data_IF_473601685469
#
_entry.id   IF_473601685469
#
_cell.length_a   1.000
_cell.length_b   1.000
_cell.length_c   1.000
_cell.angle_alpha   90.00
_cell.angle_beta   90.00
_cell.angle_gamma   90.00
#
_symmetry.space_group_name_H-M   'P 1'
#
loop_
_entity.id
_entity.type
_entity.pdbx_description
1 polymer ?
#
# COMPACT_ATOMS: atom_id res chain seq x y z
N UNK A 1 -10.96 -4.96 -15.30
CA UNK A 1 -9.87 -4.09 -15.62
C UNK A 1 -8.90 -5.35 -16.66
N UNK A 2 -8.55 -4.68 -17.79
CA UNK A 2 -7.58 -5.26 -18.48
C UNK A 2 -6.07 -4.24 -18.14
N UNK A 3 -4.66 -5.26 -18.43
CA UNK A 3 -3.99 -4.41 -17.79
C UNK A 3 -3.36 -3.20 -18.10
N UNK A 4 -3.83 -2.53 -19.48
CA UNK A 4 -4.30 -1.22 -19.97
C UNK A 4 -4.72 -0.35 -19.43
N UNK A 5 -6.05 -0.79 -19.06
CA UNK A 5 -6.35 0.01 -18.09
C UNK A 5 -6.69 0.12 -16.85
N UNK A 6 -5.49 -0.49 -16.12
CA UNK A 6 -5.33 -0.87 -14.88
C UNK A 6 -3.45 0.32 -15.05
N UNK A 7 -2.86 -0.03 -15.96
CA UNK A 7 -2.17 1.83 -16.32
C UNK A 7 -2.37 2.61 -16.09
N UNK A 8 -3.18 2.67 -16.27
CA UNK A 8 -4.05 4.62 -17.19
C UNK A 8 -4.93 4.95 -15.50
N UNK A 9 -5.70 3.91 -14.91
CA UNK A 9 -6.11 4.23 -13.77
C UNK A 9 -5.09 4.67 -12.89
N UNK A 10 -3.95 3.76 -12.64
CA UNK A 10 -2.65 4.09 -11.66
C UNK A 10 -2.39 5.48 -11.94
N UNK A 11 -2.22 5.64 -13.12
CA UNK A 11 -1.99 6.92 -13.57
C UNK A 11 -2.81 8.14 -12.83
N UNK A 12 -4.11 8.02 -13.53
CA UNK A 12 -5.19 8.80 -12.51
C UNK A 12 -5.34 8.96 -11.22
N UNK A 13 -4.83 7.65 -10.36
CA UNK A 13 -4.93 7.69 -9.15
C UNK A 13 -3.55 8.46 -8.30
N UNK A 14 -2.19 8.75 -9.16
CA UNK A 14 -1.25 9.31 -9.25
C UNK A 14 -1.79 10.93 -9.33
N UNK A 15 -2.08 11.34 -10.13
CA UNK A 15 -2.61 12.95 -10.30
C UNK A 15 -3.45 13.07 -9.31
N UNK A 16 -4.37 12.64 -8.92
CA UNK A 16 -5.30 12.63 -7.28
C UNK A 16 -4.39 12.84 -6.15
N UNK A 17 -3.33 11.92 -5.83
CA UNK A 17 -2.44 11.94 -4.86
C UNK A 17 -1.71 13.56 -4.61
N UNK A 18 -1.33 13.91 -6.33
CA UNK A 18 -0.32 15.20 -6.25
C UNK A 18 -1.86 16.21 -5.72
N UNK A 19 -2.65 16.32 -6.81
CA UNK A 19 -3.59 17.36 -5.84
C UNK A 19 -4.34 17.28 -4.50
N UNK A 20 -4.33 16.11 -4.10
CA UNK A 20 -4.73 16.50 -2.95
C UNK A 20 -3.44 16.50 -1.70
N UNK A 21 -2.35 16.43 -2.31
CA UNK A 21 -1.33 16.71 -1.12
C UNK A 21 -1.06 18.19 -1.47
N UNK A 22 -1.34 18.88 -2.77
CA UNK A 22 -0.82 20.23 -2.92
C UNK A 22 -1.99 20.83 -2.34
N UNK A 23 -3.54 20.54 -2.10
CA UNK A 23 -4.54 20.95 -1.50
C UNK A 23 -4.51 21.14 -0.37
N UNK A 24 -4.06 19.68 0.80
CA UNK A 24 -3.84 19.93 2.06
C UNK A 24 -2.83 20.43 2.16
N UNK A 25 -1.75 20.85 1.52
CA UNK A 25 -0.19 21.49 1.94
C UNK A 25 0.61 20.71 2.69
N UNK A 26 0.35 19.75 3.17
CA UNK A 26 0.90 18.64 3.89
C UNK A 26 0.90 17.15 3.79
N UNK A 27 1.58 16.50 3.63
CA UNK A 27 1.44 14.90 3.50
C UNK A 27 2.52 13.48 2.95
N UNK A 28 2.29 12.82 2.19
CA UNK A 28 3.79 11.77 2.05
C UNK A 28 3.66 11.61 0.55
N UNK A 29 3.96 12.29 -0.32
CA UNK A 29 4.29 12.20 -1.96
C UNK A 29 4.93 10.89 -2.17
N UNK A 30 5.93 10.75 -1.93
CA UNK A 30 7.32 9.79 -2.53
C UNK A 30 6.68 8.53 -2.12
N UNK A 31 5.99 8.08 -0.58
CA UNK A 31 5.67 7.47 -0.50
C UNK A 31 4.12 6.26 -0.67
N UNK A 32 3.45 7.46 -1.77
CA UNK A 32 2.13 7.45 -1.83
C UNK A 32 2.23 6.87 -3.15
N UNK A 33 3.31 7.37 -4.42
CA UNK A 33 2.91 7.09 -5.69
C UNK A 33 4.09 5.96 -5.51
N UNK A 34 4.97 5.34 -4.82
CA UNK A 34 5.85 4.09 -4.89
C UNK A 34 4.39 2.95 -4.52
N UNK A 35 3.49 2.70 -4.21
CA UNK A 35 2.88 2.00 -3.59
C UNK A 35 1.13 2.07 -4.57
N UNK A 36 1.16 2.97 -5.83
CA UNK A 36 0.26 3.04 -6.79
C UNK A 36 -0.45 1.94 -7.51
N UNK A 37 0.78 1.10 -8.11
CA UNK A 37 0.27 0.31 -8.95
C UNK A 37 -0.04 -0.84 -7.99
N UNK A 38 0.62 -1.48 -7.15
CA UNK A 38 0.07 -2.21 -6.15
C UNK A 38 -1.02 -1.67 -5.45
N UNK A 39 -1.86 -0.56 -4.82
CA UNK A 39 -2.82 -0.50 -4.66
C UNK A 39 -4.06 -0.73 -6.25
N UNK A 40 -3.99 -0.36 -7.01
CA UNK A 40 -4.28 -0.08 -8.10
C UNK A 40 -4.72 -1.98 -8.87
N UNK A 41 -3.41 -2.65 -8.62
CA UNK A 41 -3.44 -4.01 -8.79
C UNK A 41 -4.40 -4.86 -8.28
N UNK A 42 -4.88 -4.01 -7.10
CA UNK A 42 -5.15 -4.70 -5.85
C UNK A 42 -7.07 -4.48 -5.71
N UNK A 43 -7.59 -3.23 -5.97
CA UNK A 43 -8.52 -2.62 -5.81
C UNK A 43 -9.10 -2.61 -7.25
N UNK A 44 -8.54 -2.87 -8.42
CA UNK A 44 -9.02 -3.13 -9.67
C UNK A 44 -9.26 -4.44 -10.33
N UNK A 45 -8.76 -5.57 -9.77
CA UNK A 45 -8.41 -6.66 -10.55
C UNK A 45 -8.39 -7.78 -9.30
N UNK A 46 -7.88 -8.12 -7.92
CA UNK A 46 -7.67 -8.90 -7.29
C UNK A 46 -8.76 -9.23 -6.22
N UNK A 47 -8.95 -7.87 -5.35
CA UNK A 47 -9.94 -7.93 -4.23
C UNK A 47 -11.04 -8.26 -4.56
N UNK A 48 -11.90 -9.05 -3.78
CA UNK A 48 -13.50 -9.27 -3.73
C UNK A 48 -13.86 -8.42 -2.81
N UNK A 49 -14.33 -7.11 -3.13
CA UNK A 49 -15.12 -6.26 -2.41
C UNK A 49 -16.36 -5.31 -3.14
N UNK A 50 -16.81 -4.77 -2.01
CA UNK A 50 -18.07 -4.03 -2.73
C UNK A 50 -18.08 -2.67 -2.21
N UNK A 51 -17.92 -1.63 -3.08
CA UNK A 51 -17.47 -0.08 -2.43
C UNK A 51 -19.09 0.27 -1.64
N UNK A 52 -20.58 -0.35 -1.78
CA UNK A 52 -21.89 -0.61 -1.88
C UNK A 52 -22.23 -1.01 -0.27
N UNK A 53 -21.21 -1.88 -0.09
CA UNK A 53 -20.82 -2.80 1.32
C UNK A 53 -19.97 -2.90 1.74
N UNK A 54 -18.94 -1.58 1.98
CA UNK A 54 -17.83 -1.62 2.76
C UNK A 54 -17.48 -2.17 4.23
N UNK A 55 -18.69 -3.25 4.76
CA UNK A 55 -18.17 -3.65 5.92
C UNK A 55 -18.95 -4.84 6.06
N UNK A 56 -18.46 -5.67 4.45
CA UNK A 56 -19.14 -6.95 4.46
C UNK A 56 -18.29 -7.77 5.42
N UNK A 57 -18.84 -8.64 6.16
CA UNK A 57 -17.89 -9.73 6.56
C UNK A 57 -16.98 -10.42 6.04
N UNK A 58 -17.54 -10.94 4.63
CA UNK A 58 -17.10 -11.75 3.52
C UNK A 58 -15.71 -10.93 2.67
N UNK A 59 -15.66 -9.83 2.92
CA UNK A 59 -14.75 -9.11 1.43
C UNK A 59 -13.57 -9.51 1.99
N UNK A 60 -12.61 -9.26 0.81
CA UNK A 60 -11.06 -9.00 0.84
C UNK A 60 -10.26 -8.48 2.05
N UNK A 61 -9.44 -7.89 2.77
CA UNK A 61 -8.94 -7.45 3.97
C UNK A 61 -7.89 -6.60 3.32
N UNK A 62 -7.47 -5.15 3.45
CA UNK A 62 -6.54 -4.24 2.85
C UNK A 62 -6.07 -3.86 4.22
N UNK A 63 -4.27 -3.81 5.05
CA UNK A 63 -4.11 -3.05 5.60
C UNK A 63 -2.85 -2.31 5.13
N UNK A 64 -2.58 -0.98 5.52
CA UNK A 64 -2.09 -0.35 4.54
C UNK A 64 -1.31 0.13 6.08
N UNK A 65 -0.11 -0.85 6.11
CA UNK A 65 0.52 -0.80 7.49
C UNK A 65 1.60 0.66 7.54
N UNK A 66 2.35 0.93 6.54
CA UNK A 66 3.07 2.04 5.92
C UNK A 66 1.68 3.30 5.62
N UNK A 67 0.83 3.98 6.79
CA UNK A 67 -0.30 4.80 6.91
C UNK A 67 0.44 5.96 6.04
N UNK A 68 1.75 6.47 6.65
CA UNK A 68 1.87 7.53 5.94
C UNK A 68 1.69 7.37 4.33
N UNK A 69 1.54 6.84 3.63
CA UNK A 69 0.97 6.31 2.43
C UNK A 69 -0.71 6.54 2.33
N UNK A 70 -1.19 6.93 2.86
CA UNK A 70 -2.33 7.17 2.64
C UNK A 70 -3.22 7.66 1.70
N UNK A 71 -2.84 8.73 1.01
CA UNK A 71 -3.01 9.56 -0.38
C UNK A 71 -3.57 8.30 -1.48
N UNK A 72 -2.52 7.36 -1.72
CA UNK A 72 -2.59 6.42 -2.29
C UNK A 72 -4.08 5.93 -2.12
N UNK A 73 -4.25 5.19 -1.33
CA UNK A 73 -5.23 4.24 -0.71
C UNK A 73 -6.45 5.36 -0.70
N UNK A 74 -6.30 6.40 -0.17
CA UNK A 74 -7.70 7.39 0.06
C UNK A 74 -8.16 7.27 -1.94
N UNK A 75 -7.50 7.82 -3.31
CA UNK A 75 -7.43 7.84 -4.18
C UNK A 75 -8.08 6.48 -4.79
N UNK A 76 -7.28 5.38 -4.25
CA UNK A 76 -7.86 4.32 -4.82
C UNK A 76 -9.11 3.91 -4.28
N UNK A 77 -9.66 3.97 -3.41
CA UNK A 77 -10.71 3.67 -2.71
C UNK A 77 -12.13 4.89 -3.26
N UNK A 78 -11.64 6.12 -3.44
CA UNK A 78 -12.62 7.01 -4.01
C UNK A 78 -13.02 6.15 -5.98
N UNK A 79 -11.59 6.16 -6.18
CA UNK A 79 -11.57 5.69 -7.70
C UNK A 79 -12.48 4.44 -8.17
N UNK A 80 -12.41 3.13 -6.60
CA UNK A 80 -13.66 2.14 -6.62
C UNK A 80 -14.90 2.42 -6.29
N UNK A 81 -15.27 3.61 -6.12
CA UNK A 81 -16.34 4.62 -5.74
C UNK A 81 -16.57 3.98 -3.82
N UNK A 82 -15.91 3.98 -2.98
CA UNK A 82 -15.81 3.82 -1.40
C UNK A 82 -17.26 5.39 -1.06
N UNK A 83 -16.56 6.76 -2.18
CA UNK A 83 -17.15 7.92 -1.40
C UNK A 83 -16.59 8.12 -2.63
N UNK A 84 -17.53 9.73 -3.01
CA UNK A 84 -17.06 11.14 -4.03
C UNK A 84 -15.16 10.91 -4.52
N UNK A 85 -15.15 10.93 -5.43
CA UNK A 85 -13.63 11.53 -5.85
C UNK A 85 -13.17 13.09 -5.19
N UNK A 86 -14.51 13.75 -5.26
CA UNK A 86 -14.36 15.39 -5.04
C UNK A 86 -13.75 15.71 -3.50
N UNK A 87 -14.39 14.76 -2.40
CA UNK A 87 -13.77 14.41 -1.17
C UNK A 87 -12.50 14.25 -0.98
N UNK A 88 -11.51 13.72 -1.90
CA UNK A 88 -10.29 13.64 -2.03
C UNK A 88 -9.72 15.20 -1.64
N UNK A 89 -10.37 16.39 -2.05
CA UNK A 89 -9.67 17.10 -1.76
C UNK A 89 -9.93 18.22 -0.02
N UNK A 90 -10.14 17.29 0.57
CA UNK A 90 -10.63 16.96 2.04
C UNK A 90 -9.62 16.76 3.06
N UNK A 91 -8.28 15.70 2.43
CA UNK A 91 -7.28 15.41 3.09
C UNK A 91 -7.06 16.10 4.03
N UNK A 92 -6.76 15.62 5.49
CA UNK A 92 -5.99 16.42 6.43
C UNK A 92 -6.83 17.65 6.99
N UNK A 93 -8.06 18.09 6.43
CA UNK A 93 -8.65 19.15 7.32
C UNK A 93 -9.49 18.66 8.24
N UNK A 94 -10.06 19.62 9.10
CA UNK A 94 -10.94 19.01 10.37
C UNK A 94 -12.24 18.70 10.39
N UNK A 95 -12.42 17.78 10.64
CA UNK A 95 -13.57 17.22 10.64
C UNK A 95 -14.08 16.47 9.26
N UNK A 96 -12.60 16.25 8.43
CA UNK A 96 -12.79 15.31 7.53
C UNK A 96 -12.56 13.93 7.68
N UNK A 97 -13.38 12.85 7.11
CA UNK A 97 -13.08 11.54 7.20
C UNK A 97 -11.51 11.26 6.65
N UNK A 98 -10.80 11.94 5.86
CA UNK A 98 -9.59 11.33 5.26
C UNK A 98 -8.79 12.12 6.15
N UNK A 99 -8.26 11.34 7.44
CA UNK A 99 -7.50 11.51 7.72
C UNK A 99 -5.54 11.79 7.39
N UNK A 100 -4.59 12.44 8.16
CA UNK A 100 -3.49 12.16 7.53
C UNK A 100 -2.86 10.78 7.56
N UNK A 101 -3.28 9.49 8.21
CA UNK A 101 -2.99 8.65 8.05
C UNK A 101 -4.73 7.60 8.55
N UNK A 102 -4.61 6.40 7.92
CA UNK A 102 -5.92 5.55 7.97
C UNK A 102 -6.53 5.22 9.24
N UNK A 103 -7.84 5.94 9.35
CA UNK A 103 -8.51 5.84 10.83
C UNK A 103 -9.99 5.20 10.19
N UNK A 104 -9.76 4.10 10.77
CA UNK A 104 -10.79 3.11 10.32
C UNK A 104 -12.23 3.19 11.06
N UNK A 105 -12.38 4.13 12.14
CA UNK A 105 -14.07 4.57 12.43
C UNK A 105 -14.05 5.73 12.17
N UNK A 106 -13.63 6.47 10.77
CA UNK A 106 -13.77 7.74 10.17
C UNK A 106 -14.45 7.26 8.95
N UNK A 107 -13.55 6.55 8.01
CA UNK A 107 -13.93 6.13 6.65
C UNK A 107 -13.88 4.88 6.94
N UNK A 108 -15.35 4.24 6.44
CA UNK A 108 -15.53 2.94 6.00
C UNK A 108 -15.12 2.65 4.78
N UNK A 109 -14.52 1.36 4.69
CA UNK A 109 -13.89 0.82 3.57
C UNK A 109 -12.23 0.36 4.16
N UNK A 110 -11.41 1.34 5.34
CA UNK A 110 -10.55 1.01 6.02
C UNK A 110 -10.81 -0.34 6.79
N UNK A 111 -9.78 -1.08 6.63
CA UNK A 111 -9.64 -2.60 7.84
C UNK A 111 -8.96 -2.11 8.99
N UNK A 112 -8.57 -1.00 8.93
CA UNK A 112 -7.35 -0.72 10.23
C UNK A 112 -6.91 0.87 10.56
N UNK A 113 -7.05 1.34 11.55
CA UNK A 113 -6.16 2.60 11.81
C UNK A 113 -4.82 2.29 11.79
N UNK A 114 -3.84 2.86 11.18
CA UNK A 114 -2.29 2.75 11.68
C UNK A 114 -1.72 3.82 11.07
N UNK A 115 -0.05 3.63 11.25
CA UNK A 115 0.59 5.04 11.54
C UNK A 115 1.78 5.19 11.77
N UNK A 116 1.49 4.15 13.25
CA UNK A 116 2.91 4.21 13.92
C UNK A 116 3.18 3.14 13.29
N UNK A 117 4.51 2.59 12.78
CA UNK A 117 5.05 1.55 11.52
C UNK A 117 5.15 0.39 12.89
N UNK A 118 5.22 -0.75 11.98
CA UNK A 118 5.21 -2.28 12.69
C UNK A 118 4.07 -2.90 13.07
N UNK A 119 3.03 -1.79 13.53
CA UNK A 119 1.24 -2.61 14.09
C UNK A 119 0.42 -3.68 13.05
N UNK A 120 0.94 -2.83 11.45
CA UNK A 120 0.25 -3.17 10.49
C UNK A 120 0.07 -4.71 9.93
N UNK A 121 1.11 -5.38 10.17
CA UNK A 121 1.29 -6.34 9.56
C UNK A 121 0.94 -7.41 11.27
N UNK A 122 0.67 -6.96 11.93
CA UNK A 122 0.14 -7.76 13.17
C UNK A 122 -0.79 -7.65 13.54
N UNK A 123 -1.58 -6.48 12.99
CA UNK A 123 -2.92 -6.38 13.03
C UNK A 123 -3.81 -7.28 11.48
N UNK A 124 -3.21 -7.32 10.47
CA UNK A 124 -3.37 -8.53 9.37
C UNK A 124 -3.29 -9.75 9.50
N UNK A 125 -2.10 -10.10 10.61
CA UNK A 125 -1.84 -11.47 10.97
C UNK A 125 -3.16 -12.14 12.24
N UNK A 126 -3.43 -11.20 12.60
CA UNK A 126 -4.88 -11.50 13.54
C UNK A 126 -6.24 -11.61 12.62
N UNK A 127 -6.12 -10.24 11.64
CA UNK A 127 -7.34 -10.77 10.62
C UNK A 127 -7.22 -11.79 10.49
N UNK A 128 -6.29 -12.01 9.60
CA UNK A 128 -5.83 -13.80 8.55
C UNK A 128 -6.29 -14.59 9.96
N UNK A 129 -5.96 -14.79 11.40
CA UNK A 129 -6.16 -16.07 11.89
C UNK A 129 -7.53 -15.99 12.48
N UNK A 130 -8.55 -14.90 12.41
CA UNK A 130 -9.96 -14.82 12.23
C UNK A 130 -10.34 -15.48 11.68
N UNK A 131 -10.26 -14.98 10.64
CA UNK A 131 -10.29 -15.51 9.04
C UNK A 131 -10.62 -17.82 9.31
N UNK A 132 -9.74 -17.54 9.97
CA UNK A 132 -9.45 -19.06 9.60
C UNK A 132 -10.30 -20.12 11.20
N UNK A 133 -10.61 -19.31 12.07
CA UNK A 133 -11.53 -19.70 13.08
C UNK A 133 -12.93 -19.47 12.39
N UNK A 134 -13.13 -18.29 11.90
CA UNK A 134 -14.64 -18.68 11.21
C UNK A 134 -14.86 -18.77 10.43
N UNK A 135 -13.99 -19.83 10.21
CA UNK A 135 -14.22 -20.78 8.53
C UNK A 135 -14.16 -19.79 7.42
N UNK A 136 -13.92 -18.85 7.05
CA UNK A 136 -14.10 -17.51 6.42
C UNK A 136 -13.35 -17.82 4.64
N UNK A 137 -13.45 -17.76 3.71
CA UNK A 137 -12.95 -17.61 2.39
C UNK A 137 -12.31 -16.54 2.20
N UNK A 138 -12.31 -15.37 2.79
CA UNK A 138 -11.45 -13.81 2.04
C UNK A 138 -9.61 -14.06 2.55
N UNK A 139 -8.94 -13.00 1.96
CA UNK A 139 -7.61 -12.83 1.61
C UNK A 139 -7.59 -11.61 2.36
N UNK A 140 -6.28 -11.24 3.37
CA UNK A 140 -5.90 -10.47 3.78
C UNK A 140 -4.66 -10.10 3.10
N UNK A 141 -4.84 -8.80 2.62
CA UNK A 141 -3.20 -8.38 2.51
C UNK A 141 -2.73 -6.98 3.14
N UNK A 142 -1.61 -6.98 3.24
CA UNK A 142 -0.67 -6.02 3.86
C UNK A 142 0.06 -5.49 3.29
N UNK A 143 0.56 -3.91 3.16
CA UNK A 143 1.07 -3.23 2.51
C UNK A 143 2.10 -2.76 3.62
N UNK A 144 3.54 -2.93 3.22
CA UNK A 144 4.90 -2.63 4.41
C UNK A 144 5.78 -1.77 3.83
N UNK A 145 6.65 -0.83 4.41
CA UNK A 145 7.34 0.21 3.78
C UNK A 145 8.50 -0.62 3.98
N UNK A 146 9.74 -0.86 3.85
CA UNK A 146 11.38 -1.55 3.73
C UNK A 146 11.63 -0.71 5.07
N UNK A 147 11.58 0.95 5.90
CA UNK A 147 11.88 0.99 6.88
C UNK A 147 10.82 0.36 8.01
N UNK A 148 9.92 0.41 7.65
CA UNK A 148 8.89 -0.71 8.49
C UNK A 148 9.19 -1.96 8.88
N UNK A 149 10.07 -2.90 8.39
CA UNK A 149 11.22 -3.87 8.42
C UNK A 149 11.74 -3.84 9.68
N UNK A 150 12.29 -2.94 10.10
CA UNK A 150 13.17 -2.17 11.02
C UNK A 150 12.28 -2.50 12.58
N UNK A 151 11.52 -2.53 12.20
CA UNK A 151 9.98 -2.49 13.75
C UNK A 151 10.44 -4.14 14.49
N UNK A 152 10.73 -4.34 15.30
CA UNK A 152 10.62 -5.25 16.54
C UNK A 152 9.21 -6.35 15.83
N UNK A 153 8.36 -5.05 16.63
CA UNK A 153 7.02 -6.10 16.19
C UNK A 153 6.84 -6.60 14.58
N UNK A 154 6.96 -6.49 13.52
CA UNK A 154 7.09 -6.91 12.17
C UNK A 154 7.53 -8.15 12.55
N UNK A 155 8.79 -8.61 12.68
CA UNK A 155 9.31 -9.96 13.25
C UNK A 155 8.33 -11.02 14.14
N UNK A 156 8.13 -10.16 15.00
CA UNK A 156 7.05 -11.09 15.70
C UNK A 156 5.91 -11.62 15.04
N UNK A 157 5.06 -11.07 14.43
CA UNK A 157 4.16 -11.03 13.83
C UNK A 157 4.75 -11.50 12.59
N UNK A 158 5.59 -11.64 11.52
CA UNK A 158 6.02 -12.61 10.67
C UNK A 158 6.40 -14.41 11.46
N UNK A 159 7.14 -14.02 12.34
CA UNK A 159 7.12 -14.97 13.13
C UNK A 159 5.65 -16.50 13.84
N UNK A 160 5.03 -15.47 14.39
CA UNK A 160 3.48 -16.00 14.33
C UNK A 160 2.71 -16.05 13.13
N UNK A 161 3.00 -15.58 12.23
CA UNK A 161 2.14 -16.20 11.10
C UNK A 161 3.12 -17.25 9.99
N UNK A 162 4.22 -16.91 10.22
CA UNK A 162 4.52 -18.64 9.91
C UNK A 162 4.82 -19.92 10.53
N UNK A 163 5.03 -19.95 11.64
CA UNK A 163 4.28 -20.79 12.75
C UNK A 163 2.81 -20.90 12.37
N UNK A 164 2.04 -20.11 12.36
CA UNK A 164 1.03 -20.70 12.10
C UNK A 164 -0.10 -20.81 10.79
N UNK A 165 1.20 -20.80 9.23
CA UNK A 165 0.76 -21.35 8.48
C UNK A 165 -0.37 -20.61 7.84
N UNK A 166 -0.41 -19.35 8.36
CA UNK A 166 -1.23 -18.45 8.05
C UNK A 166 -1.42 -18.09 5.97
N UNK A 167 -1.84 -19.47 5.17
CA UNK A 167 -1.96 -18.85 3.43
C UNK A 167 -2.50 -18.68 2.92
N UNK A 168 -3.51 -17.19 4.07
CA UNK A 168 -4.62 -16.48 3.39
C UNK A 168 -3.89 -15.10 3.84
N UNK A 169 -2.66 -15.01 3.71
CA UNK A 169 -2.11 -13.86 4.27
C UNK A 169 -1.00 -13.16 3.09
N UNK A 170 -1.15 -12.44 2.88
CA UNK A 170 -0.33 -12.07 1.40
C UNK A 170 0.56 -10.60 1.85
N UNK A 171 1.59 -10.13 1.96
CA UNK A 171 2.23 -8.80 2.67
C UNK A 171 3.03 -8.73 1.31
N UNK A 172 2.77 -7.29 0.86
CA UNK A 172 3.87 -6.36 0.39
C UNK A 172 4.37 -5.66 0.50
N UNK A 173 6.10 -5.85 0.36
CA UNK A 173 6.70 -4.87 0.90
C UNK A 173 7.28 -3.50 -0.43
N UNK A 174 6.71 -2.41 -0.23
CA UNK A 174 7.04 -1.74 -0.91
C UNK A 174 8.68 -1.12 -1.02
N UNK A 175 9.38 -1.86 -1.69
CA UNK A 175 10.89 -1.96 -1.39
C UNK A 175 11.79 -0.77 -2.49
N UNK A 176 11.69 0.55 -1.59
CA UNK A 176 11.62 1.42 -2.47
C UNK A 176 13.20 2.02 -2.02
N UNK A 177 13.77 1.51 -1.17
CA UNK A 177 15.21 1.52 -0.88
C UNK A 177 15.29 3.45 0.19
N UNK A 178 14.30 4.01 0.29
CA UNK A 178 14.38 4.92 1.26
C UNK A 178 13.38 4.95 2.72
N UNK A 179 14.00 5.36 3.49
CA UNK A 179 13.52 5.49 4.69
C UNK A 179 13.02 7.46 4.85
N UNK A 180 12.91 7.98 6.24
CA UNK A 180 12.62 9.10 6.36
C UNK A 180 13.73 10.13 6.05
N UNK A 181 14.93 9.49 6.70
CA UNK A 181 15.86 10.55 6.76
C UNK A 181 17.18 10.35 5.60
N UNK A 182 16.63 8.84 5.47
CA UNK A 182 17.95 8.46 3.89
C UNK A 182 17.75 7.27 3.38
N UNK A 183 18.78 6.77 2.60
CA UNK A 183 18.29 5.29 1.77
C UNK A 183 18.43 4.21 3.18
N UNK A 184 17.71 3.05 3.30
CA UNK A 184 17.25 1.96 4.25
C UNK A 184 19.27 1.62 4.16
N UNK A 185 20.18 1.47 3.43
CA UNK A 185 21.38 1.41 3.71
C UNK A 185 22.32 2.08 4.51
N UNK A 186 22.10 3.17 4.46
CA UNK A 186 22.70 4.10 5.48
C UNK A 186 22.38 4.15 6.75
N UNK A 187 20.62 4.01 6.66
CA UNK A 187 19.72 4.00 8.17
C UNK A 187 20.09 2.90 9.03
N UNK A 188 19.22 1.67 8.11
CA UNK A 188 20.02 0.25 8.82
C UNK A 188 19.07 -0.26 7.74
N UNK A 189 20.56 -1.29 7.48
CA UNK A 189 20.64 -2.16 6.08
C UNK A 189 19.55 -3.16 6.27
N UNK A 190 18.63 -4.07 5.91
CA UNK A 190 17.91 -4.91 6.28
C UNK A 190 18.93 -6.26 5.01
N UNK A 191 19.31 -5.82 4.78
CA UNK A 191 19.58 -7.24 3.51
C UNK A 191 20.44 -8.74 4.21
N UNK A 192 20.26 -9.55 3.58
CA UNK A 192 19.30 -9.96 2.90
C UNK A 192 17.86 -10.38 3.17
N UNK A 193 16.98 -9.46 2.71
CA UNK A 193 15.72 -9.15 2.70
C UNK A 193 15.11 -10.37 3.00
N UNK A 194 15.43 -10.75 1.20
CA UNK A 194 14.66 -11.87 1.23
C UNK A 194 14.82 -13.52 2.08
N UNK A 195 16.27 -13.22 2.22
CA UNK A 195 16.49 -14.32 3.35
C UNK A 195 15.85 -14.32 4.90
N UNK A 196 15.81 -12.99 5.13
CA UNK A 196 14.75 -12.69 6.18
C UNK A 196 13.73 -13.56 6.58
N UNK A 197 12.71 -13.24 5.25
CA UNK A 197 11.24 -14.00 4.99
C UNK A 197 11.13 -15.01 5.40
N UNK A 198 11.93 -15.83 4.28
CA UNK A 198 12.07 -17.18 4.18
C UNK A 198 12.75 -18.04 5.33
N UNK A 199 13.30 -17.64 6.35
CA UNK A 199 13.75 -17.54 7.75
C UNK A 199 12.08 -17.88 8.51
N UNK A 200 11.62 -17.07 8.44
CA UNK A 200 9.96 -16.58 9.17
C UNK A 200 9.32 -17.77 8.33
N UNK A 201 9.71 -18.81 7.47
CA UNK A 201 8.93 -19.58 7.20
C UNK A 201 7.70 -18.99 6.09
N UNK A 202 8.04 -17.89 5.42
CA UNK A 202 7.12 -17.33 4.42
C UNK A 202 7.76 -17.71 3.12
N UNK A 203 7.03 -17.94 1.99
CA UNK A 203 6.68 -17.47 0.81
C UNK A 203 7.46 -16.79 0.33
N UNK A 204 8.18 -15.92 -0.61
CA UNK A 204 8.75 -14.99 -0.98
C UNK A 204 8.87 -14.67 -2.64
N UNK A 205 8.10 -13.80 -2.85
CA UNK A 205 8.70 -13.45 -4.69
C UNK A 205 9.04 -12.30 -4.66
N UNK A 206 10.33 -12.00 -5.31
CA UNK A 206 10.72 -10.68 -6.21
C UNK A 206 9.97 -10.22 -7.31
N UNK A 207 9.56 -8.62 -7.38
CA UNK A 207 9.02 -8.12 -8.59
C UNK A 207 9.46 -6.78 -8.65
N UNK A 208 9.21 -6.72 -9.75
CA UNK A 208 9.72 -5.06 -10.34
C UNK A 208 7.89 -4.73 -10.28
N UNK A 209 7.90 -3.53 -8.62
CA UNK A 209 7.04 -2.85 -8.65
C UNK A 209 5.81 -2.25 -9.29
N UNK A 210 6.56 -1.92 -10.54
CA UNK A 210 5.70 -0.84 -11.43
C UNK A 210 5.39 -1.88 -12.88
N UNK A 211 5.69 -3.14 -13.19
CA UNK A 211 5.24 -3.86 -13.62
C UNK A 211 3.92 -4.17 -13.66
N UNK A 212 2.74 -3.98 -13.94
CA UNK A 212 1.80 -4.17 -13.77
C UNK A 212 1.02 -5.83 -14.07
N UNK A 213 1.30 -6.08 -15.14
CA UNK A 213 1.16 -7.29 -15.29
C UNK A 213 1.89 -8.62 -14.33
N UNK A 214 3.51 -8.42 -14.18
CA UNK A 214 3.83 -8.70 -13.10
C UNK A 214 3.34 -8.90 -11.78
N UNK A 215 3.16 -7.52 -11.20
CA UNK A 215 2.04 -7.36 -9.86
C UNK A 215 0.67 -8.67 -9.93
N UNK A 216 0.08 -8.12 -10.81
CA UNK A 216 -1.28 -8.88 -11.38
C UNK A 216 -0.92 -11.10 -11.32
N UNK A 217 -0.05 -10.79 -11.71
CA UNK A 217 0.46 -12.45 -12.20
C UNK A 217 0.80 -12.76 -10.63
N UNK A 218 1.71 -12.22 -10.36
CA UNK A 218 1.81 -12.13 -8.78
C UNK A 218 1.13 -12.60 -7.73
N UNK A 219 0.19 -11.68 -7.41
CA UNK A 219 -1.05 -11.72 -6.92
C UNK A 219 -1.67 -13.01 -6.78
N UNK A 220 -2.04 -13.33 -8.01
CA UNK A 220 -2.72 -14.62 -8.48
C UNK A 220 -1.91 -15.67 -7.83
N UNK A 221 -0.71 -15.66 -8.52
CA UNK A 221 0.39 -16.58 -7.98
C UNK A 221 0.26 -17.31 -6.71
N UNK A 222 0.52 -16.09 -6.08
CA UNK A 222 0.46 -15.95 -4.15
C UNK A 222 -0.66 -16.69 -3.79
N UNK A 223 -1.87 -16.34 -4.61
CA UNK A 223 -3.54 -17.31 -3.95
C UNK A 223 -3.11 -18.59 -3.87
N UNK A 224 -1.80 -19.00 -4.72
CA UNK A 224 -1.96 -20.58 -4.70
C UNK A 224 -1.01 -21.31 -3.70
N UNK A 225 -0.69 -20.22 -2.94
CA UNK A 225 -0.03 -20.92 -1.97
C UNK A 225 -0.50 -20.60 -0.52
N UNK A 226 -0.92 -21.96 -0.02
CA UNK A 226 -1.44 -22.32 0.97
C UNK A 226 -1.07 -22.88 2.37
N UNK A 227 -0.18 -23.11 2.77
CA UNK A 227 0.68 -23.62 3.95
C UNK A 227 1.89 -22.98 4.09
N UNK A 228 1.73 -21.34 3.63
CA UNK A 228 2.66 -20.44 3.74
C UNK A 228 2.03 -18.92 3.70
N UNK A 229 2.43 -17.82 5.00
CA UNK A 229 2.12 -17.04 4.40
C UNK A 229 2.83 -16.30 3.09
N UNK A 230 2.66 -15.07 2.23
CA UNK A 230 3.73 -15.25 1.10
C UNK A 230 3.74 -13.79 1.67
N UNK A 231 5.29 -13.39 1.22
CA UNK A 231 6.14 -11.85 1.07
C UNK A 231 5.82 -11.44 -0.36
N UNK A 232 5.64 -11.10 -1.16
CA UNK A 232 5.72 -10.27 -2.23
C UNK A 232 6.57 -9.17 -1.99
N UNK A 233 8.21 -9.31 -2.25
CA UNK A 233 8.91 -7.89 -2.39
C UNK A 233 8.78 -7.43 -3.58
N UNK A 234 8.46 -6.14 -3.48
CA UNK A 234 8.12 -5.41 -4.83
C UNK A 234 9.24 -4.33 -5.15
N UNK A 235 10.13 -4.63 -5.92
CA UNK A 235 11.39 -2.89 -5.82
C UNK A 235 10.33 -2.15 -6.90
N UNK A 236 10.42 -0.92 -6.16
CA UNK A 236 9.77 0.11 -6.65
C UNK A 236 10.54 1.88 -6.71
N UNK A 237 9.97 2.70 -7.01
CA UNK A 237 11.02 4.14 -6.64
C UNK A 237 9.40 4.77 -6.28
N UNK A 238 10.78 5.50 -5.23
CA UNK A 238 9.92 6.46 -4.57
C UNK A 238 9.58 8.32 -5.18
N UNK A 239 8.60 7.90 -5.13
CA UNK A 239 7.96 9.47 -6.27
C UNK A 239 7.68 8.86 -7.52
N UNK A 240 7.00 7.59 -7.58
CA UNK A 240 7.00 6.95 -9.51
C UNK A 240 6.22 7.81 -10.17
N UNK A 241 6.40 7.88 -10.99
CA UNK A 241 5.82 9.16 -12.36
C UNK A 241 5.82 10.35 -12.03
N UNK A 242 6.82 11.43 -10.85
CA UNK A 242 7.20 12.51 -11.07
C UNK A 242 8.66 12.76 -11.16
N UNK A 243 9.39 12.86 -12.50
CA UNK A 243 11.07 13.32 -12.52
C UNK A 243 11.86 13.61 -11.45
N UNK A 244 11.04 14.73 -11.22
CA UNK A 244 11.64 15.28 -9.75
C UNK A 244 11.35 14.68 -8.56
N UNK A 245 10.06 14.35 -8.72
CA UNK A 245 10.25 13.16 -6.81
C UNK A 245 11.03 11.90 -6.87
N UNK A 246 10.94 11.60 -8.17
CA UNK A 246 11.56 9.70 -8.07
C UNK A 246 13.04 9.68 -7.40
N UNK A 247 13.17 8.86 -6.49
CA UNK A 247 14.27 8.48 -5.28
C UNK A 247 14.58 9.84 -5.17
N UNK A 248 14.02 11.23 -4.47
CA UNK A 248 14.33 12.02 -4.10
C UNK A 248 13.67 12.03 -2.43
N UNK A 249 14.06 11.84 -1.55
CA UNK A 249 14.23 11.59 -0.11
C UNK A 249 13.54 12.81 0.16
N UNK A 250 13.76 14.40 -0.53
CA UNK A 250 12.75 15.33 0.34
C UNK A 250 11.49 14.96 0.21
N UNK A 251 11.00 14.63 -0.88
CA UNK A 251 9.68 14.28 -1.09
C UNK A 251 9.00 13.01 -0.20
N UNK A 252 9.63 12.56 0.87
CA UNK A 252 9.41 11.63 2.29
C UNK A 252 8.08 11.91 2.53
N UNK A 253 7.89 13.35 3.05
CA UNK A 253 6.60 13.80 3.91
C UNK A 253 7.00 15.49 3.84
N UNK A 254 7.13 16.28 2.44
CA UNK A 254 7.27 17.36 2.02
C UNK A 254 5.90 17.32 0.86
N UNK A 255 4.78 17.60 1.32
CA UNK A 255 4.36 18.33 0.19
C UNK A 255 4.63 18.92 -0.97
N UNK A 256 3.97 18.74 -2.90
CA UNK A 256 4.34 19.96 -3.03
C UNK A 256 3.79 21.04 -3.26
N UNK A 257 4.74 22.33 -3.81
CA UNK A 257 4.20 23.40 -3.42
C UNK A 257 3.32 23.70 -5.37
N UNK A 258 2.76 24.46 -5.27
CA UNK A 258 1.61 24.79 -6.18
C UNK A 258 2.10 24.66 -7.57
N UNK A 259 3.48 25.32 -7.82
CA UNK A 259 4.41 25.11 -9.23
C UNK A 259 4.73 23.53 -9.34
N UNK A 260 4.96 22.87 -8.60
CA UNK A 260 5.34 21.58 -8.62
C UNK A 260 4.65 20.82 -8.97
N UNK A 261 3.24 21.08 -8.40
CA UNK A 261 1.72 20.13 -8.36
C UNK A 261 1.62 20.08 -9.89
N UNK A 262 1.77 21.69 -10.41
CA UNK A 262 1.15 21.89 -11.60
C UNK A 262 2.15 21.33 -12.83
N UNK A 263 3.58 21.28 -12.30
CA UNK A 263 4.46 20.47 -13.34
C UNK A 263 4.15 18.64 -12.70
N UNK A 264 4.29 18.37 -11.73
CA UNK A 264 3.73 16.90 -11.84
C UNK A 264 2.82 16.52 -12.00
N UNK A 265 1.71 17.14 -12.57
CA UNK A 265 0.09 17.01 -13.68
C UNK A 265 0.66 17.10 -14.43
N UNK A 266 1.58 17.83 -15.71
CA UNK A 266 1.75 17.71 -17.07
C UNK A 266 2.50 16.70 -17.17
N UNK A 267 3.30 16.43 -16.14
CA UNK A 267 4.49 14.88 -16.63
C UNK A 267 3.30 13.58 -16.65
N UNK A 268 2.36 13.80 -15.73
CA UNK A 268 1.62 12.60 -15.60
C UNK A 268 0.51 12.39 -16.87
N UNK A 269 -0.06 13.65 -17.41
CA UNK A 269 -1.16 13.59 -18.33
C UNK A 269 0.01 13.40 -19.84
N UNK A 270 0.71 13.84 -19.56
CA UNK A 270 1.50 13.10 -20.79
C UNK A 270 1.96 11.88 -20.99
N UNK A 271 1.59 10.76 -20.01
CA UNK A 271 2.04 9.56 -19.96
C UNK A 271 0.47 8.85 -20.11
N UNK A 272 -0.78 9.51 -20.24
CA UNK A 272 -1.62 8.93 -20.20
C UNK A 272 -2.18 8.40 -21.85
#
# INVERSE_FOLDING_TARGET
MEITELRHRANEIRKDVIRMLAEAGSGHPGGSLSATDILTALYFKVLIHDPKKPRDPDRDRVVLSKGHGVPALYAALAHAGYFPREQLMTLRKLDSPLQGHPDMRRLPGLDASTGSLGQGLSIATGMALARRLDRKAYWTYVILSDGETNEGQTWEAASFAGHHKLGHLIAILDYNKFQLDDAVKKIIDMEPVVDKWRAFRWEVFEIDGHNMETIVRTLQRAKQVREKPVMIIAHTIKGKGVSFMENNNHYHGVAPTKEEAERALKELEAKS
#
